data_IF_540686555421
#
_entry.id   IF_540686555421
#
_cell.length_a   1.000
_cell.length_b   1.000
_cell.length_c   1.000
_cell.angle_alpha   90.00
_cell.angle_beta   90.00
_cell.angle_gamma   90.00
#
_symmetry.space_group_name_H-M   'P 1'
#
loop_
_entity.id
_entity.type
_entity.pdbx_description
1 polymer ?
#
# COMPACT_ATOMS: atom_id res chain seq x y z
N UNK A 1 17.01 8.36 -15.72
CA UNK A 1 17.03 8.78 -15.31
C UNK A 1 16.03 9.19 -14.40
N UNK A 2 16.10 10.10 -13.66
CA UNK A 2 15.51 10.01 -12.48
C UNK A 2 14.38 11.87 -13.55
N UNK A 3 14.01 11.57 -14.31
CA UNK A 3 13.65 12.06 -14.76
C UNK A 3 12.11 11.52 -14.62
N UNK A 4 12.23 9.93 -14.63
CA UNK A 4 10.75 9.89 -14.58
C UNK A 4 10.31 10.01 -13.13
N UNK A 5 10.83 9.84 -12.20
CA UNK A 5 10.39 10.04 -11.01
C UNK A 5 10.23 11.59 -10.72
N UNK A 6 10.52 13.00 -11.84
CA UNK A 6 9.81 14.33 -11.10
C UNK A 6 8.86 13.63 -12.03
N UNK A 7 8.37 13.42 -13.30
CA UNK A 7 7.07 12.86 -13.67
C UNK A 7 6.10 12.70 -12.60
N UNK A 8 6.29 11.65 -12.31
CA UNK A 8 5.59 10.96 -11.26
C UNK A 8 5.30 12.31 -10.16
N UNK A 9 6.20 12.68 -9.85
CA UNK A 9 6.00 14.09 -8.90
C UNK A 9 4.99 14.88 -9.14
N UNK A 10 5.11 15.09 -10.11
CA UNK A 10 3.96 16.26 -10.52
C UNK A 10 2.62 15.76 -10.86
N UNK A 11 2.13 14.72 -11.39
CA UNK A 11 1.03 14.37 -11.77
C UNK A 11 0.81 13.08 -10.24
N UNK A 12 1.60 12.64 -9.55
CA UNK A 12 1.28 11.37 -8.57
C UNK A 12 1.94 11.59 -7.26
N UNK A 13 0.68 11.25 -6.72
CA UNK A 13 1.40 11.57 -5.12
C UNK A 13 1.82 9.93 -4.53
N UNK A 14 2.97 9.88 -3.72
CA UNK A 14 3.45 8.82 -3.29
C UNK A 14 3.79 8.67 -1.93
N UNK A 15 3.20 7.89 -1.38
CA UNK A 15 3.68 7.57 -0.26
C UNK A 15 3.52 6.55 0.86
N UNK A 16 4.89 5.95 1.35
CA UNK A 16 5.00 4.89 1.82
C UNK A 16 4.31 4.58 3.35
N UNK A 17 4.00 3.11 3.57
CA UNK A 17 3.09 3.10 5.09
C UNK A 17 3.55 1.99 5.61
N UNK A 18 4.28 1.98 6.84
CA UNK A 18 4.72 0.70 7.62
C UNK A 18 3.40 0.96 8.55
N UNK A 19 2.85 -0.83 8.09
CA UNK A 19 1.71 -1.22 8.29
C UNK A 19 1.71 -2.29 8.93
N UNK A 20 1.39 -2.33 10.50
CA UNK A 20 1.64 -3.57 11.35
C UNK A 20 0.83 -4.02 12.26
N UNK A 21 0.79 -5.28 12.11
CA UNK A 21 -0.25 -6.29 12.99
C UNK A 21 -1.31 -7.34 11.59
N UNK A 22 -0.77 -6.71 10.43
CA UNK A 22 -1.43 -6.84 9.08
C UNK A 22 -1.16 -7.77 8.27
N UNK A 23 -1.73 -8.79 8.01
CA UNK A 23 -0.83 -9.91 7.47
C UNK A 23 -0.54 -9.82 5.48
N UNK A 24 0.24 -9.94 5.07
CA UNK A 24 0.69 -9.39 3.51
C UNK A 24 -0.53 -10.10 3.25
N UNK A 25 -1.07 -11.29 3.54
CA UNK A 25 -2.20 -11.74 2.63
C UNK A 25 -3.40 -10.82 2.69
N UNK A 26 -3.94 -10.45 3.94
CA UNK A 26 -4.67 -9.07 3.72
C UNK A 26 -4.72 -8.33 2.76
N UNK A 27 -3.76 -7.74 2.79
CA UNK A 27 -3.57 -7.04 1.93
C UNK A 27 -3.62 -6.72 0.14
N UNK A 28 -3.06 -8.69 0.03
CA UNK A 28 -3.36 -8.79 -1.13
C UNK A 28 -4.33 -8.93 -1.69
N UNK A 29 -5.52 -9.61 -0.57
CA UNK A 29 -6.69 -9.62 -0.85
C UNK A 29 -7.86 -8.76 -1.05
N UNK A 30 -7.42 -7.68 -0.52
CA UNK A 30 -8.23 -6.33 -0.72
C UNK A 30 -8.06 -5.80 -2.00
N UNK A 31 -6.36 -5.74 -2.53
CA UNK A 31 -6.04 -4.96 -3.77
C UNK A 31 -6.29 -5.92 -5.15
N UNK A 32 -6.43 -7.66 -5.19
CA UNK A 32 -7.03 -8.48 -6.19
C UNK A 32 -8.66 -7.94 -6.21
N UNK A 33 -9.45 -7.28 -5.64
CA UNK A 33 -10.57 -6.96 -5.33
C UNK A 33 -10.43 -6.34 -6.17
N UNK A 34 -9.65 -4.86 -6.05
CA UNK A 34 -10.33 -3.26 -6.45
C UNK A 34 -9.04 -3.32 -8.00
N UNK A 35 -8.22 -4.21 -7.67
CA UNK A 35 -7.00 -3.68 -9.05
C UNK A 35 -7.28 -4.82 -10.21
N UNK A 36 -6.92 -3.65 -11.34
CA UNK A 36 -7.08 -4.32 -12.96
C UNK A 36 -6.25 -5.21 -13.37
N UNK A 37 -4.77 -5.07 -12.56
CA UNK A 37 -3.66 -5.88 -13.02
C UNK A 37 -2.44 -5.89 -11.59
N UNK A 38 -1.91 -7.34 -12.04
CA UNK A 38 -1.33 -7.41 -11.06
C UNK A 38 -0.15 -7.93 -11.73
N UNK A 39 1.08 -7.24 -11.36
CA UNK A 39 2.86 -7.47 -11.92
C UNK A 39 3.43 -7.45 -10.12
N UNK A 40 3.59 -8.99 -10.21
CA UNK A 40 4.75 -9.18 -8.66
C UNK A 40 3.99 -8.61 -8.07
N UNK A 41 4.81 -7.63 -7.38
CA UNK A 41 4.49 -7.28 -5.71
C UNK A 41 3.41 -5.58 -6.40
N UNK A 42 3.34 -5.43 -7.32
CA UNK A 42 2.53 -4.52 -7.10
C UNK A 42 1.34 -4.92 -7.85
N UNK A 43 0.06 -3.77 -7.55
CA UNK A 43 -1.16 -3.49 -8.06
C UNK A 43 -1.76 -2.35 -8.74
N UNK A 44 -1.82 -2.72 -9.50
CA UNK A 44 -2.18 -1.57 -11.08
C UNK A 44 -4.06 -1.28 -10.88
N UNK A 45 -4.27 -0.04 -10.44
CA UNK A 45 -5.58 0.43 -10.50
C UNK A 45 -5.93 1.78 -11.37
N UNK A 46 -7.32 2.08 -11.75
CA UNK A 46 -7.48 3.09 -12.25
C UNK A 46 -6.46 4.66 -11.83
N UNK A 47 -5.74 4.62 -12.21
CA UNK A 47 -5.00 5.98 -11.81
C UNK A 47 -4.14 5.83 -10.46
N UNK A 48 -4.47 4.71 -9.74
CA UNK A 48 -3.38 4.45 -8.56
C UNK A 48 -2.20 3.08 -9.01
N UNK A 49 -1.35 2.90 -7.81
CA UNK A 49 -0.98 1.53 -8.04
C UNK A 49 -0.23 1.50 -5.94
N UNK A 50 -0.27 0.49 -5.70
CA UNK A 50 0.17 0.00 -4.34
C UNK A 50 1.38 -1.65 -4.90
N UNK A 51 2.50 -1.20 -4.11
CA UNK A 51 3.42 -2.15 -3.71
C UNK A 51 3.58 -2.66 -2.58
N UNK A 52 3.54 -4.00 -2.51
CA UNK A 52 3.41 -4.51 -1.13
C UNK A 52 5.15 -5.06 -1.10
N UNK A 53 5.76 -4.92 -0.13
CA UNK A 53 6.87 -5.21 0.71
C UNK A 53 6.78 -6.53 0.79
N UNK A 54 7.66 -7.57 1.27
CA UNK A 54 7.60 -8.71 1.85
C UNK A 54 7.60 -8.58 3.31
N UNK A 55 6.43 -9.61 3.74
CA UNK A 55 6.03 -9.67 4.93
C UNK A 55 7.36 -10.11 6.34
N UNK A 56 7.74 -9.29 7.29
CA UNK A 56 8.37 -9.30 8.36
C UNK A 56 8.07 -9.48 9.63
N UNK A 57 9.14 -9.69 10.22
CA UNK A 57 8.22 -9.74 11.95
C UNK A 57 9.28 -8.95 13.09
N UNK A 58 8.53 -8.23 13.59
CA UNK A 58 9.35 -7.59 14.72
C UNK A 58 9.35 -8.24 16.12
N UNK A 59 10.14 -8.11 16.90
CA UNK A 59 9.62 -9.24 17.95
C UNK A 59 9.56 -8.31 18.81
N UNK A 60 9.16 -7.81 20.36
CA UNK A 60 8.62 -7.57 20.94
C UNK A 60 9.35 -8.15 22.78
N UNK A 61 9.98 -8.88 22.75
CA UNK A 61 10.19 -9.80 24.05
C UNK A 61 9.27 -11.23 23.64
N UNK A 62 7.96 -10.87 24.68
CA UNK A 62 6.86 -12.02 24.88
C UNK A 62 6.13 -11.71 23.61
N UNK A 63 6.24 -11.33 22.30
CA UNK A 63 5.14 -11.08 21.33
C UNK A 63 5.54 -10.59 19.91
N UNK A 64 5.41 -11.28 18.69
CA UNK A 64 5.88 -10.70 17.76
C UNK A 64 4.68 -10.02 16.57
N UNK A 65 5.25 -9.04 16.05
CA UNK A 65 4.40 -8.72 15.16
C UNK A 65 4.63 -8.63 13.64
N UNK A 66 3.56 -9.00 12.60
CA UNK A 66 3.89 -8.31 11.37
C UNK A 66 4.03 -7.28 10.65
N UNK A 67 4.97 -7.15 9.70
CA UNK A 67 4.96 -5.78 9.38
C UNK A 67 4.86 -5.65 7.89
N UNK A 68 4.32 -4.95 7.03
CA UNK A 68 4.23 -4.97 5.84
C UNK A 68 4.79 -3.43 5.73
N UNK A 69 5.63 -3.15 4.52
CA UNK A 69 5.51 -1.70 3.82
C UNK A 69 4.75 -1.45 2.61
N UNK A 70 3.79 -0.86 2.74
CA UNK A 70 3.25 -0.59 1.56
C UNK A 70 3.03 1.07 0.84
N UNK A 71 3.67 0.70 -0.48
CA UNK A 71 3.97 1.84 -1.36
C UNK A 71 2.63 2.39 -1.82
N UNK A 72 2.25 3.62 -1.78
CA UNK A 72 0.54 3.81 -3.03
C UNK A 72 0.68 5.27 -3.31
N UNK A 73 0.90 4.66 -4.42
CA UNK A 73 0.87 5.89 -5.63
C UNK A 73 -0.10 6.34 -6.60
N UNK A 74 -0.91 7.59 -6.34
CA UNK A 74 -2.04 7.58 -6.74
C UNK A 74 -2.22 9.30 -7.66
N UNK A 75 -2.99 9.39 -8.49
CA UNK A 75 -2.89 10.73 -9.52
C UNK A 75 -3.41 11.60 -8.02
N UNK A 76 -3.20 12.55 -7.92
CA UNK A 76 -3.39 13.25 -6.80
C UNK A 76 -4.49 13.71 -6.37
N UNK A 77 -5.30 14.13 -7.74
CA UNK A 77 -6.85 14.67 -6.75
C UNK A 77 -7.98 13.39 -6.68
N UNK A 78 -6.57 11.85 -6.81
CA UNK A 78 -7.87 10.95 -5.88
C UNK A 78 -6.82 10.46 -4.37
N UNK A 79 -6.09 11.23 -4.40
CA UNK A 79 -4.45 10.69 -3.58
C UNK A 79 -5.81 10.09 -2.10
N UNK A 80 -6.18 10.97 -2.03
CA UNK A 80 -6.34 11.49 -0.01
C UNK A 80 -7.54 10.28 0.10
N UNK A 81 -8.08 10.54 -1.58
CA UNK A 81 -9.52 9.76 -1.19
C UNK A 81 -9.69 8.03 -1.24
N UNK A 82 -8.46 7.88 -2.14
CA UNK A 82 -7.98 6.47 -1.88
C UNK A 82 -6.75 5.93 -0.90
N UNK A 83 -6.29 7.09 0.03
CA UNK A 83 -5.88 6.71 0.80
C UNK A 83 -6.92 6.55 2.43
N UNK A 84 -7.77 7.28 2.62
CA UNK A 84 -9.00 7.35 3.60
C UNK A 84 -9.46 5.76 3.00
N UNK A 85 -9.94 5.60 1.85
CA UNK A 85 -10.66 4.99 2.05
C UNK A 85 -9.73 3.20 2.04
N UNK A 86 -8.26 3.20 1.90
CA UNK A 86 -6.95 2.13 2.29
C UNK A 86 -7.57 1.91 3.59
N UNK A 87 -7.11 2.84 4.64
CA UNK A 87 -7.01 3.31 5.96
C UNK A 87 -7.76 2.53 6.75
N UNK A 88 -9.24 3.05 6.09
CA UNK A 88 -10.30 2.93 6.63
C UNK A 88 -10.87 1.15 6.83
N UNK A 89 -10.38 0.52 5.35
CA UNK A 89 -10.59 -1.39 5.39
C UNK A 89 -9.56 -2.10 6.46
N UNK A 90 -8.53 -0.99 6.50
CA UNK A 90 -7.51 -1.73 7.64
C UNK A 90 -7.41 -1.66 9.19
N UNK A 91 -7.67 -0.31 9.17
CA UNK A 91 -7.41 -0.05 10.32
C UNK A 91 -8.82 0.01 11.36
N UNK A 92 -9.73 -0.29 10.78
CA UNK A 92 -11.25 -0.46 11.51
C UNK A 92 -10.92 -1.68 11.91
N UNK A 93 -10.50 -2.65 11.09
CA UNK A 93 -10.68 -4.18 11.32
C UNK A 93 -9.41 -4.30 12.25
N UNK A 94 -8.37 -3.59 12.93
CA UNK A 94 -7.17 -3.82 13.78
C UNK A 94 -8.15 -3.41 14.89
N UNK A 95 -8.93 -2.46 15.32
CA UNK A 95 -9.96 -2.23 16.67
C UNK A 95 -10.36 -2.99 17.42
#
# INVERSE_FOLDING_TARGET
>A
MSCSEIEASDKYTVKKLEMRGIPRSEFERYLEKTAEKVIKDTYYGDGWQVTLSDQRQEDFGAFSIVVVDVTISAEKHQFESFLRTFRTNFLRGGG
#
